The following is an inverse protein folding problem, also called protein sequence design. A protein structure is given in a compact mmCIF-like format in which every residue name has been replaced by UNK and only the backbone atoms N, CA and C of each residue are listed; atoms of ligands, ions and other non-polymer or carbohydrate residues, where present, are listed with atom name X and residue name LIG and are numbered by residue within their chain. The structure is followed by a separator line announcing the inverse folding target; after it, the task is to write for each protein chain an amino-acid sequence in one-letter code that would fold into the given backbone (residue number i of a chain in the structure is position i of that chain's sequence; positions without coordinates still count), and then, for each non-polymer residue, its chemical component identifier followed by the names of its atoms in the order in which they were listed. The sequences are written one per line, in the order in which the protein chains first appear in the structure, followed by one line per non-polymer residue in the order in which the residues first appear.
data_IF_728965105450
#
_entry.id   IF_728965105450
#
_cell.length_a   1.000
_cell.length_b   1.000
_cell.length_c   1.000
_cell.angle_alpha   90.00
_cell.angle_beta   90.00
_cell.angle_gamma   90.00
#
_symmetry.space_group_name_H-M   'P 1'
#
loop_
_entity.id
_entity.type
_entity.pdbx_description
1 polymer ?
#
# COMPACT_ATOMS: atom_id res chain seq x y z
N UNK A 1 -16.25 -24.66 -18.86
CA UNK A 1 -16.08 -23.40 -18.11
C UNK A 1 -17.15 -23.53 -16.93
N UNK A 2 -16.66 -24.91 -15.76
CA UNK A 2 -16.89 -24.52 -14.62
C UNK A 2 -16.35 -24.21 -13.61
N UNK A 3 -15.44 -23.00 -13.55
CA UNK A 3 -14.10 -22.96 -13.00
C UNK A 3 -14.71 -21.67 -12.10
N UNK A 4 -16.07 -20.74 -12.40
CA UNK A 4 -16.23 -19.72 -11.65
C UNK A 4 -17.33 -19.57 -10.74
N UNK A 5 -18.25 -20.86 -10.99
CA UNK A 5 -19.62 -20.32 -10.48
C UNK A 5 -20.22 -20.59 -8.93
N UNK A 6 -18.90 -20.91 -8.31
CA UNK A 6 -18.94 -21.89 -6.60
C UNK A 6 -19.13 -20.60 -6.14
N UNK A 7 -17.75 -19.69 -6.26
CA UNK A 7 -17.56 -18.40 -5.81
C UNK A 7 -18.57 -17.66 -5.08
N UNK A 8 -19.02 -17.48 -3.98
CA UNK A 8 -20.43 -16.58 -3.67
C UNK A 8 -20.66 -15.36 -4.40
N UNK A 9 -21.16 -14.49 -5.31
CA UNK A 9 -21.40 -13.12 -6.15
C UNK A 9 -21.20 -12.09 -4.88
N UNK A 10 -21.54 -12.71 -3.31
CA UNK A 10 -21.39 -11.54 -2.27
C UNK A 10 -19.78 -11.18 -1.97
N UNK A 11 -19.29 -12.36 -2.11
CA UNK A 11 -17.78 -12.36 -1.79
C UNK A 11 -16.67 -11.80 -3.28
N UNK A 12 -17.49 -12.49 -4.68
CA UNK A 12 -16.67 -12.24 -5.25
C UNK A 12 -16.67 -10.38 -5.93
N UNK A 13 -17.51 -10.18 -5.91
CA UNK A 13 -17.82 -8.48 -6.49
C UNK A 13 -17.27 -7.83 -5.31
N UNK A 14 -17.46 -7.88 -4.24
CA UNK A 14 -16.34 -7.11 -3.06
C UNK A 14 -15.19 -7.51 -3.17
N UNK A 15 -14.25 -8.31 -3.59
CA UNK A 15 -12.69 -8.48 -3.85
C UNK A 15 -12.88 -7.77 -5.20
N UNK A 16 -13.09 -7.86 -6.24
CA UNK A 16 -12.91 -7.03 -7.38
C UNK A 16 -12.60 -5.61 -7.37
N UNK A 17 -13.96 -5.08 -6.48
CA UNK A 17 -14.05 -3.60 -6.21
C UNK A 17 -12.80 -3.19 -4.99
N UNK A 18 -12.42 -3.99 -3.99
CA UNK A 18 -11.34 -3.73 -3.43
C UNK A 18 -10.19 -3.60 -3.94
N UNK A 19 -10.01 -4.49 -5.02
CA UNK A 19 -8.96 -4.43 -5.62
C UNK A 19 -8.28 -3.47 -6.86
N UNK A 20 -9.76 -3.69 -7.57
CA UNK A 20 -9.60 -2.30 -8.42
C UNK A 20 -9.15 -0.72 -7.07
N UNK A 21 -10.19 -0.70 -6.50
CA UNK A 21 -10.04 0.33 -5.29
C UNK A 21 -8.43 0.60 -5.36
N UNK A 22 -7.98 -0.50 -4.10
CA UNK A 22 -6.57 -0.82 -3.82
C UNK A 22 -5.64 -0.08 -5.39
N UNK A 23 -5.56 -0.85 -6.39
CA UNK A 23 -4.90 -0.26 -7.89
C UNK A 23 -5.00 1.40 -8.29
N UNK A 24 -6.19 1.69 -8.50
CA UNK A 24 -6.43 2.90 -8.50
C UNK A 24 -5.92 3.93 -7.57
N UNK A 25 -5.93 3.82 -6.03
CA UNK A 25 -5.18 4.11 -5.06
C UNK A 25 -3.47 4.73 -5.20
N UNK A 26 -3.05 3.54 -6.08
CA UNK A 26 -1.47 3.76 -5.81
C UNK A 26 -1.21 4.73 -6.54
N UNK A 27 -1.60 5.60 -8.32
CA UNK A 27 -1.02 7.32 -8.22
C UNK A 27 -1.25 8.26 -7.25
N UNK A 28 -2.17 8.16 -6.38
CA UNK A 28 -2.66 9.10 -5.45
C UNK A 28 -1.76 9.12 -4.37
N UNK A 29 -1.90 8.22 -3.66
CA UNK A 29 -0.60 7.41 -2.42
C UNK A 29 0.70 8.00 -3.11
N UNK A 30 0.99 7.56 -4.39
CA UNK A 30 2.49 7.61 -4.80
C UNK A 30 2.49 9.21 -4.45
N UNK A 31 1.59 9.73 -5.74
CA UNK A 31 1.93 11.46 -5.70
C UNK A 31 1.59 12.45 -4.35
N UNK A 32 0.99 12.37 -3.22
CA UNK A 32 0.61 13.14 -2.34
C UNK A 32 1.47 12.19 -0.89
N UNK A 33 2.08 11.23 -0.66
CA UNK A 33 2.95 10.62 0.70
C UNK A 33 4.21 10.13 -0.35
N UNK A 34 4.25 9.53 -1.37
CA UNK A 34 5.73 8.77 -1.53
C UNK A 34 6.75 9.81 -2.06
N UNK A 35 6.08 10.75 -3.18
CA UNK A 35 7.01 11.41 -3.78
C UNK A 35 7.38 13.19 -2.74
N UNK A 36 6.30 13.31 -2.07
CA UNK A 36 6.95 14.36 -0.72
C UNK A 36 8.13 14.20 -0.02
N UNK A 37 7.77 12.56 0.75
CA UNK A 37 9.23 12.10 1.55
C UNK A 37 10.35 12.02 0.77
N UNK A 38 10.14 11.22 -0.34
CA UNK A 38 11.89 11.14 -1.05
C UNK A 38 11.90 12.54 -1.31
N UNK A 39 11.54 13.41 -1.79
CA UNK A 39 12.30 14.98 -1.71
C UNK A 39 12.45 15.17 -0.77
N UNK A 40 11.52 15.44 0.48
CA UNK A 40 12.28 15.34 1.82
C UNK A 40 13.66 14.65 1.89
N UNK A 41 13.67 13.37 1.70
CA UNK A 41 14.56 12.46 1.94
C UNK A 41 15.86 12.74 1.25
N UNK A 42 15.85 13.56 0.09
CA UNK A 42 16.78 13.74 -0.87
C UNK A 42 17.05 12.35 -1.72
N UNK A 43 16.14 11.45 -1.95
CA UNK A 43 16.41 10.74 -2.33
C UNK A 43 16.04 10.48 -4.21
N UNK A 44 17.79 11.18 -4.77
CA UNK A 44 17.13 11.67 -5.84
C UNK A 44 17.67 10.22 -7.10
N UNK A 45 18.19 9.06 -6.45
CA UNK A 45 18.54 7.69 -7.45
C UNK A 45 17.39 6.96 -7.40
N UNK A 46 16.19 7.20 -7.14
CA UNK A 46 15.14 6.13 -7.16
C UNK A 46 14.08 6.27 -8.08
N UNK A 47 14.52 7.60 -9.36
CA UNK A 47 13.29 8.40 -10.11
C UNK A 47 13.00 8.02 -11.49
N UNK A 48 13.98 7.49 -12.01
CA UNK A 48 14.56 7.21 -13.42
C UNK A 48 15.23 5.97 -13.99
N UNK A 49 14.44 4.54 -13.16
CA UNK A 49 14.60 3.30 -13.79
C UNK A 49 13.19 2.42 -14.63
N UNK A 50 12.79 2.83 -15.72
CA UNK A 50 11.37 2.71 -16.24
C UNK A 50 10.64 1.65 -15.84
N UNK A 51 11.19 0.39 -15.17
CA UNK A 51 10.45 -0.94 -14.89
C UNK A 51 10.54 -1.36 -13.13
N UNK A 52 11.78 -0.77 -13.39
CA UNK A 52 12.15 -1.21 -11.41
C UNK A 52 11.10 -0.38 -10.64
N UNK A 53 10.58 0.86 -10.69
CA UNK A 53 10.16 1.87 -10.59
C UNK A 53 8.95 1.32 -9.61
N UNK A 54 7.71 0.57 -10.18
CA UNK A 54 6.57 0.57 -9.49
C UNK A 54 6.53 0.03 -8.25
N UNK A 55 7.12 -1.48 -8.89
CA UNK A 55 7.41 -2.33 -7.22
C UNK A 55 7.85 -1.44 -6.67
N UNK A 56 9.50 -0.89 -6.65
CA UNK A 56 9.83 0.14 -5.52
C UNK A 56 8.80 1.54 -5.00
N UNK A 57 7.82 2.05 -5.52
CA UNK A 57 7.25 2.58 -5.79
C UNK A 57 5.88 2.20 -4.68
N UNK A 58 5.57 0.88 -5.05
CA UNK A 58 4.67 0.36 -4.20
C UNK A 58 5.39 -0.03 -2.87
N UNK A 59 6.27 -0.08 -2.68
CA UNK A 59 7.48 -0.82 -1.62
C UNK A 59 7.26 0.21 -0.40
N UNK A 60 7.47 1.67 -0.92
CA UNK A 60 7.58 2.81 -0.28
C UNK A 60 6.68 3.46 0.29
N UNK A 61 5.24 3.08 -0.93
CA UNK A 61 4.08 3.44 -0.32
C UNK A 61 3.61 2.60 1.01
N UNK A 62 3.60 1.19 0.69
CA UNK A 62 3.43 0.71 2.24
C UNK A 62 4.43 0.78 3.33
N UNK A 63 5.65 1.12 3.15
CA UNK A 63 6.29 1.29 3.89
C UNK A 63 6.44 2.91 4.82
N UNK A 64 6.24 3.91 4.12
CA UNK A 64 6.21 5.15 4.36
C UNK A 64 4.47 5.17 5.16
N UNK A 65 3.39 4.75 4.35
CA UNK A 65 1.95 4.63 5.04
C UNK A 65 1.83 4.13 6.55
N UNK A 66 3.08 3.00 6.38
CA UNK A 66 2.51 1.91 7.92
C UNK A 66 3.92 2.82 8.79
N UNK A 67 4.85 3.51 8.63
CA UNK A 67 5.70 4.58 9.54
C UNK A 67 4.76 5.61 10.22
N UNK A 68 4.35 6.26 9.21
CA UNK A 68 2.93 7.21 9.30
C UNK A 68 1.62 7.16 10.41
N UNK A 69 1.08 5.33 10.30
CA UNK A 69 0.16 5.42 10.71
C UNK A 69 0.86 4.70 11.95
N UNK A 70 1.47 3.95 11.84
CA UNK A 70 2.37 3.08 13.18
C UNK A 70 3.39 3.73 13.47
N UNK A 71 3.33 4.39 14.93
CA UNK A 71 4.79 5.13 15.52
C UNK A 71 6.16 3.82 15.70
N UNK A 72 5.97 2.71 15.79
CA UNK A 72 6.96 1.94 16.60
C UNK A 72 6.88 0.34 15.91
N UNK A 73 6.76 0.16 14.49
CA UNK A 73 7.35 -0.84 13.54
C UNK A 73 8.35 -0.68 13.41
N UNK A 74 9.45 -1.78 13.46
CA UNK A 74 10.39 -1.94 12.78
C UNK A 74 10.87 -1.82 11.41
N UNK A 75 11.55 -0.51 11.10
CA UNK A 75 11.60 -0.47 9.52
C UNK A 75 12.01 -1.74 8.84
N UNK A 76 11.16 -2.13 8.18
CA UNK A 76 11.22 -3.86 7.34
C UNK A 76 12.11 -3.14 6.17
N UNK A 77 12.67 -2.15 5.75
CA UNK A 77 13.23 -1.58 4.38
C UNK A 77 14.61 -1.12 5.00
N UNK A 78 15.72 -1.41 5.12
CA UNK A 78 16.84 -0.85 5.28
C UNK A 78 17.50 0.07 5.93
N UNK A 79 17.59 0.44 7.65
CA UNK A 79 17.81 1.36 8.46
C UNK A 79 18.73 2.16 7.93
N UNK A 80 19.20 2.06 7.36
CA UNK A 80 20.60 3.01 6.02
C UNK A 80 19.70 4.23 5.39
N UNK A 81 18.56 3.71 5.55
CA UNK A 81 18.12 4.32 4.40
C UNK A 81 17.01 5.27 4.15
N UNK A 82 16.74 5.60 5.87
CA UNK A 82 15.99 6.38 6.22
C UNK A 82 16.38 6.98 8.23
N UNK A 83 17.51 6.39 8.70
CA UNK A 83 18.28 6.75 9.55
C UNK A 83 16.61 7.35 10.48
N UNK A 84 17.15 7.99 11.84
CA UNK A 84 15.98 8.38 12.68
C UNK A 84 14.09 9.02 12.33
N UNK A 85 14.59 9.09 10.65
CA UNK A 85 13.43 10.00 10.33
C UNK A 85 12.10 9.66 10.67
N UNK A 86 11.21 10.76 11.74
CA UNK A 86 9.93 10.63 12.03
C UNK A 86 9.10 11.00 10.62
N UNK A 87 8.81 9.96 10.14
CA UNK A 87 7.52 10.37 8.99
C UNK A 87 6.35 10.60 9.53
N UNK A 88 5.81 10.15 10.68
CA UNK A 88 4.41 10.12 11.37
C UNK A 88 4.54 11.76 11.84
N UNK A 89 5.77 12.40 12.64
CA UNK A 89 5.66 13.79 12.68
C UNK A 89 5.63 15.03 12.03
N UNK A 90 6.10 14.49 10.57
CA UNK A 90 6.07 15.42 9.31
C UNK A 90 5.06 15.14 8.70
N UNK A 91 4.27 14.19 8.84
CA UNK A 91 3.56 14.02 7.78
C UNK A 91 1.90 14.90 7.93
N UNK A 92 1.67 15.23 7.05
CA UNK A 92 0.34 15.95 7.16
C UNK A 92 -0.76 15.44 7.29
N UNK A 93 -2.13 15.89 7.99
CA UNK A 93 -3.68 15.26 7.72
C UNK A 93 -3.50 15.00 7.24
N UNK A 94 -3.87 15.00 5.42
CA UNK A 94 -3.80 14.86 4.76
C UNK A 94 -2.87 13.40 4.32
N UNK A 95 -1.61 13.45 4.23
CA UNK A 95 -0.56 12.26 4.17
C UNK A 95 -1.19 11.14 5.38
N UNK A 96 -1.81 11.41 6.54
CA UNK A 96 -1.67 10.34 7.79
C UNK A 96 -3.15 9.79 7.37
N UNK A 97 -4.14 10.69 6.58
CA UNK A 97 -5.37 9.64 6.06
C UNK A 97 -5.57 9.02 4.49
N UNK A 98 -4.39 9.53 4.05
CA UNK A 98 -4.47 8.34 2.48
C UNK A 98 -3.34 7.64 2.94
N UNK A 99 -2.57 7.48 3.86
CA UNK A 99 -1.77 6.32 4.29
C UNK A 99 -2.67 5.73 5.02
N UNK A 100 -3.60 5.39 5.95
CA UNK A 100 -4.18 4.98 7.04
C UNK A 100 -5.42 4.51 6.04
N UNK A 101 -6.25 5.07 4.74
CA UNK A 101 -6.75 5.07 4.20
C UNK A 101 -6.10 3.76 3.03
N UNK A 102 -5.09 3.71 2.40
CA UNK A 102 -4.25 2.79 1.51
C UNK A 102 -4.13 1.34 2.62
N UNK A 103 -3.48 1.57 4.04
CA UNK A 103 -3.33 0.40 4.56
C UNK A 103 -4.81 0.03 4.73
N UNK A 104 -5.71 0.38 4.99
CA UNK A 104 -7.26 -0.52 5.35
C UNK A 104 -7.63 -1.11 4.42
N UNK A 105 -7.71 -0.20 3.18
CA UNK A 105 -7.96 -0.88 2.11
C UNK A 105 -7.12 -2.27 1.69
N UNK A 106 -6.05 -1.82 1.36
CA UNK A 106 -5.25 -2.96 1.65
C UNK A 106 -4.97 -4.56 2.32
N UNK A 107 -5.25 -3.77 3.48
CA UNK A 107 -5.34 -5.07 4.69
C UNK A 107 -6.73 -5.91 4.43
N UNK A 108 -8.10 -4.65 4.31
CA UNK A 108 -9.29 -5.17 3.78
C UNK A 108 -9.18 -6.07 2.66
N UNK A 109 -8.37 -6.26 1.55
CA UNK A 109 -8.10 -6.74 0.26
C UNK A 109 -7.63 -8.29 0.75
N UNK A 110 -7.01 -8.63 1.33
CA UNK A 110 -6.24 -9.62 1.62
C UNK A 110 -6.80 -10.28 2.88
N UNK A 111 -7.17 -9.79 3.29
CA UNK A 111 -8.64 -10.62 4.46
C UNK A 111 -9.49 -11.30 3.74
N UNK A 112 -10.20 -10.42 2.44
CA UNK A 112 -11.43 -11.32 1.94
C UNK A 112 -10.48 -11.78 0.62
N UNK A 113 -9.45 -11.88 -0.08
CA UNK A 113 -8.94 -12.82 -0.58
C UNK A 113 -8.32 -13.89 -0.10
N UNK A 114 -8.26 -14.12 0.98
CA UNK A 114 -8.05 -14.62 2.03
C UNK A 114 -9.75 -15.57 2.66
N UNK A 115 -10.47 -15.29 2.56
CA UNK A 115 -11.56 -15.64 2.61
C UNK A 115 -12.15 -16.13 1.82
N UNK A 116 -12.31 -15.70 0.25
CA UNK A 116 -12.64 -15.81 -0.81
C UNK A 116 -11.73 -17.53 -1.52
N UNK A 117 -10.75 -17.82 -0.94
CA UNK A 117 -9.49 -18.62 -1.23
C UNK A 117 -9.97 -19.60 -0.37
N UNK A 118 -10.39 -19.86 1.06
CA UNK A 118 -10.32 -20.67 2.65
C UNK A 118 -12.17 -21.32 1.63
N UNK A 119 -12.71 -20.69 1.11
CA UNK A 119 -14.10 -21.05 0.41
C UNK A 119 -14.46 -21.86 -0.77
N UNK A 120 -13.18 -21.59 -1.49
CA UNK A 120 -13.07 -22.28 -2.97
C UNK A 120 -12.17 -23.34 -2.54
N UNK A 121 -11.60 -23.77 -1.60
CA UNK A 121 -10.89 -24.57 -1.24
C UNK A 121 -11.34 -25.65 -0.03
N UNK A 122 -12.59 -25.60 0.66
CA UNK A 122 -13.76 -26.13 1.15
C UNK A 122 -14.55 -26.73 0.84
#
# INVERSE_FOLDING_TARGET
MKELSEVPVYLFWPLCILMMSFVCSLPIVYWFVVRPFDRVLEKKSVTIEHGVFYVSALMRAVNYSRLIAFKKKPNQYDDSLYGDFDFKTHATKLQFFLSYAYLFTGNSMLILLAIVTIYRFL
#
